data_IF_993994760843
#
_entry.id   IF_993994760843
#
_cell.length_a   1.000
_cell.length_b   1.000
_cell.length_c   1.000
_cell.angle_alpha   90.00
_cell.angle_beta   90.00
_cell.angle_gamma   90.00
#
_symmetry.space_group_name_H-M   'P 1'
#
loop_
_entity.id
_entity.type
_entity.pdbx_description
1 polymer ?
#
# COMPACT_ATOMS: atom_id res chain seq x y z
N UNK A 1 -9.13 -23.24 -15.88
CA UNK A 1 -9.80 -23.62 -15.18
C UNK A 1 -9.36 -24.72 -14.54
N UNK A 2 -9.46 -24.91 -13.54
CA UNK A 2 -9.03 -25.88 -12.38
C UNK A 2 -10.88 -26.58 -11.66
N UNK A 3 -10.54 -27.64 -11.54
CA UNK A 3 -11.66 -28.80 -10.94
C UNK A 3 -11.22 -29.66 -9.64
N UNK A 4 -11.91 -30.03 -8.84
CA UNK A 4 -11.48 -31.28 -7.89
C UNK A 4 -12.43 -30.69 -6.64
N UNK A 5 -12.49 -31.32 -5.47
CA UNK A 5 -13.57 -31.90 -4.76
C UNK A 5 -13.15 -30.88 -3.24
N UNK A 6 -13.70 -30.57 -2.71
CA UNK A 6 -13.72 -30.09 -1.17
C UNK A 6 -14.92 -30.31 -0.46
N UNK A 7 -14.54 -29.88 0.89
CA UNK A 7 -15.81 -29.64 1.77
C UNK A 7 -16.35 -28.87 2.38
N UNK A 8 -17.19 -28.26 2.42
CA UNK A 8 -18.28 -27.71 2.93
C UNK A 8 -19.11 -27.81 3.74
N UNK A 9 -19.43 -27.34 5.43
CA UNK A 9 -20.77 -27.95 6.33
C UNK A 9 -20.98 -29.54 6.23
N UNK A 10 -19.64 -29.80 6.19
CA UNK A 10 -19.70 -31.80 6.12
C UNK A 10 -20.20 -32.39 5.06
N UNK A 11 -20.72 -31.91 3.65
CA UNK A 11 -20.92 -32.28 2.31
C UNK A 11 -19.84 -32.12 1.66
N UNK A 12 -19.43 -32.88 0.36
CA UNK A 12 -18.66 -32.92 -0.29
C UNK A 12 -18.92 -31.90 -1.74
N UNK A 13 -18.39 -31.10 -1.91
CA UNK A 13 -18.85 -30.19 -3.31
C UNK A 13 -17.73 -30.10 -4.51
N UNK A 14 -18.35 -30.60 -5.94
CA UNK A 14 -16.78 -30.56 -7.09
C UNK A 14 -17.37 -28.88 -7.29
N UNK A 15 -16.11 -28.33 -7.25
CA UNK A 15 -15.50 -26.79 -7.26
C UNK A 15 -15.28 -26.96 -8.74
N UNK A 16 -15.92 -25.60 -9.26
CA UNK A 16 -15.16 -25.16 -10.60
C UNK A 16 -14.48 -24.27 -10.69
N UNK A 17 -13.69 -23.76 -10.49
CA UNK A 17 -12.79 -22.43 -10.67
C UNK A 17 -12.16 -21.92 -11.79
N UNK A 18 -12.04 -21.04 -12.08
CA UNK A 18 -11.35 -20.24 -13.42
C UNK A 18 -10.33 -19.28 -12.84
N UNK A 19 -9.51 -19.64 -13.23
CA UNK A 19 -8.08 -18.58 -12.77
C UNK A 19 -8.12 -17.41 -13.22
N UNK A 20 -8.29 -16.15 -12.11
CA UNK A 20 -8.06 -15.12 -12.40
C UNK A 20 -9.27 -14.42 -12.41
N UNK A 21 -10.69 -15.27 -11.48
CA UNK A 21 -12.21 -14.48 -11.96
C UNK A 21 -11.98 -15.07 -10.27
N UNK A 22 -12.70 -14.15 -9.68
CA UNK A 22 -13.17 -14.21 -7.64
C UNK A 22 -13.90 -14.57 -7.15
N UNK A 23 -14.86 -15.39 -8.69
CA UNK A 23 -16.02 -16.19 -8.24
C UNK A 23 -15.85 -18.04 -8.33
N UNK A 24 -16.00 -18.77 -7.10
CA UNK A 24 -15.79 -20.20 -8.02
C UNK A 24 -17.48 -20.53 -7.61
N UNK A 25 -17.72 -21.97 -8.73
CA UNK A 25 -19.17 -22.30 -8.50
C UNK A 25 -18.78 -23.88 -7.32
N UNK A 26 -19.61 -24.22 -6.20
CA UNK A 26 -19.61 -25.70 -6.10
C UNK A 26 -21.12 -26.12 -5.93
N UNK A 27 -20.88 -27.55 -6.36
CA UNK A 27 -21.69 -28.27 -7.39
C UNK A 27 -21.74 -29.62 -6.15
N UNK A 28 -22.96 -29.57 -5.24
CA UNK A 28 -22.82 -30.54 -4.33
C UNK A 28 -22.95 -32.18 -4.78
N UNK A 29 -22.06 -32.81 -4.47
CA UNK A 29 -21.93 -34.03 -4.94
C UNK A 29 -22.99 -35.14 -4.79
N UNK A 30 -23.71 -34.62 -3.94
CA UNK A 30 -24.93 -36.00 -3.46
C UNK A 30 -26.21 -34.86 -4.18
N UNK A 31 -27.05 -35.90 -4.97
CA UNK A 31 -28.17 -34.61 -5.83
C UNK A 31 -29.17 -34.86 -4.65
N UNK A 32 -29.30 -35.69 -3.73
CA UNK A 32 -29.83 -35.78 -2.69
C UNK A 32 -29.96 -34.81 -1.38
N UNK A 33 -28.78 -33.71 -1.34
CA UNK A 33 -28.41 -32.82 -0.66
C UNK A 33 -29.73 -31.76 -0.88
N UNK A 34 -30.59 -31.68 -0.58
CA UNK A 34 -31.94 -30.39 -0.48
C UNK A 34 -31.44 -29.59 0.35
N UNK A 35 -30.64 -28.76 -0.21
CA UNK A 35 -29.87 -26.88 -0.22
C UNK A 35 -31.38 -26.60 -0.43
N UNK A 36 -32.41 -26.25 0.36
CA UNK A 36 -33.50 -25.83 0.18
C UNK A 36 -33.68 -24.11 -0.60
N UNK A 37 -33.50 -24.16 -2.24
CA UNK A 37 -34.05 -23.03 -2.88
C UNK A 37 -34.44 -21.93 -2.11
N UNK A 38 -33.88 -20.91 -1.46
CA UNK A 38 -34.59 -19.56 -0.81
C UNK A 38 -34.31 -18.55 -2.42
N UNK A 39 -35.43 -19.32 -3.00
CA UNK A 39 -35.97 -17.95 -4.42
C UNK A 39 -36.46 -16.73 -3.72
N UNK A 40 -35.41 -15.64 -4.24
CA UNK A 40 -36.38 -14.54 -4.15
C UNK A 40 -37.71 -14.05 -4.96
N UNK A 41 -38.70 -13.86 -4.04
CA UNK A 41 -39.74 -13.96 -5.13
C UNK A 41 -40.02 -12.80 -4.63
N UNK A 42 -40.37 -11.14 -5.33
CA UNK A 42 -41.24 -9.97 -5.38
C UNK A 42 -42.63 -10.48 -5.63
N UNK A 43 -43.30 -10.43 -4.87
CA UNK A 43 -44.98 -10.36 -5.09
C UNK A 43 -45.20 -9.32 -3.71
N UNK A 44 -46.19 -8.24 -4.72
CA UNK A 44 -47.18 -7.10 -4.37
C UNK A 44 -46.96 -7.31 -2.86
N UNK A 45 -45.87 -6.34 -2.06
CA UNK A 45 -45.68 -5.73 -1.33
C UNK A 45 -45.55 -6.52 0.31
N UNK A 46 -45.44 -7.76 0.08
CA UNK A 46 -45.26 -8.42 1.30
C UNK A 46 -43.62 -8.49 1.06
N UNK A 47 -42.43 -8.18 1.97
CA UNK A 47 -40.91 -8.54 1.92
C UNK A 47 -41.25 -9.86 3.52
N UNK A 48 -41.12 -10.70 2.89
CA UNK A 48 -40.60 -12.27 3.43
C UNK A 48 -38.78 -12.05 3.77
N UNK A 49 -38.90 -11.84 5.24
CA UNK A 49 -36.99 -11.86 5.56
C UNK A 49 -36.40 -12.65 5.21
N UNK A 50 -35.90 -13.38 4.12
CA UNK A 50 -35.34 -14.22 3.85
C UNK A 50 -33.71 -13.98 4.22
N UNK A 51 -32.79 -14.26 5.30
CA UNK A 51 -31.83 -13.95 5.38
C UNK A 51 -30.71 -14.36 4.33
N UNK A 52 -30.51 -14.29 3.36
CA UNK A 52 -29.12 -14.99 2.50
C UNK A 52 -28.45 -15.15 2.83
N UNK A 53 -28.04 -16.53 2.47
CA UNK A 53 -27.03 -17.36 2.45
C UNK A 53 -25.82 -16.60 2.14
N UNK A 54 -24.75 -16.57 3.62
CA UNK A 54 -23.38 -16.13 3.92
C UNK A 54 -22.73 -16.68 4.27
N UNK A 55 -21.14 -16.39 3.44
CA UNK A 55 -19.82 -17.49 3.50
C UNK A 55 -19.29 -17.34 4.79
N UNK A 56 -19.11 -18.21 6.15
CA UNK A 56 -19.31 -18.33 7.44
C UNK A 56 -18.03 -19.04 7.61
N UNK A 57 -17.42 -19.65 6.53
CA UNK A 57 -15.92 -20.26 6.60
C UNK A 57 -15.21 -19.49 5.89
N UNK A 58 -14.05 -19.02 6.95
CA UNK A 58 -13.06 -17.94 5.75
C UNK A 58 -11.63 -18.61 4.69
N UNK A 59 -11.69 -19.88 5.00
CA UNK A 59 -10.86 -20.63 3.74
C UNK A 59 -12.18 -21.51 3.55
N UNK A 60 -11.93 -22.14 2.09
CA UNK A 60 -12.17 -24.05 1.21
C UNK A 60 -10.93 -24.66 0.97
N UNK A 61 -10.95 -25.57 1.10
CA UNK A 61 -9.57 -26.81 1.28
C UNK A 61 -9.85 -27.45 0.34
N UNK A 62 -9.24 -27.46 -1.17
CA UNK A 62 -9.71 -28.97 -1.83
C UNK A 62 -8.30 -29.67 -2.45
N UNK A 63 -8.59 -30.28 -3.35
CA UNK A 63 -7.34 -31.07 -4.15
C UNK A 63 -8.34 -31.36 -5.60
N UNK A 64 -6.94 -30.47 -6.54
CA UNK A 64 -7.57 -30.59 -7.82
C UNK A 64 -7.19 -31.79 -8.31
N UNK A 65 -8.27 -32.10 -9.48
CA UNK A 65 -8.39 -32.90 -9.98
C UNK A 65 -7.31 -33.77 -10.62
N UNK A 66 -7.10 -32.73 -11.84
CA UNK A 66 -5.59 -33.01 -12.74
C UNK A 66 -4.42 -33.29 -12.23
N UNK A 67 -4.00 -33.00 -10.81
CA UNK A 67 -2.63 -32.97 -10.20
C UNK A 67 -2.66 -33.34 -9.19
N UNK A 68 -3.69 -33.37 -7.88
CA UNK A 68 -3.88 -33.49 -6.80
C UNK A 68 -3.02 -32.92 -6.02
N UNK A 69 -2.86 -31.66 -6.53
CA UNK A 69 -2.22 -30.25 -5.92
C UNK A 69 -3.33 -29.73 -4.86
N UNK A 70 -3.26 -29.45 -3.60
CA UNK A 70 -3.78 -28.82 -2.94
C UNK A 70 -4.21 -27.36 -2.88
N UNK A 71 -5.19 -27.04 -3.08
CA UNK A 71 -6.09 -25.24 -3.31
C UNK A 71 -6.46 -25.27 -1.68
N UNK A 72 -6.25 -23.83 -1.37
CA UNK A 72 -6.64 -23.24 -0.53
C UNK A 72 -7.72 -22.06 -0.86
N UNK A 73 -8.47 -21.71 -1.35
CA UNK A 73 -9.36 -20.41 -1.11
C UNK A 73 -9.78 -19.79 0.04
N UNK A 74 -9.28 -18.77 -0.36
CA UNK A 74 -9.30 -17.54 0.80
C UNK A 74 -11.25 -17.18 0.14
N UNK A 75 -11.97 -17.13 1.12
CA UNK A 75 -12.93 -16.98 1.05
C UNK A 75 -13.16 -15.13 1.85
N UNK A 76 -14.37 -14.38 1.02
CA UNK A 76 -15.03 -13.26 1.51
C UNK A 76 -16.13 -13.37 2.90
N UNK A 77 -15.77 -13.31 4.44
CA UNK A 77 -16.41 -13.68 5.34
C UNK A 77 -17.74 -13.08 5.46
N UNK A 78 -18.71 -13.33 5.54
CA UNK A 78 -20.31 -12.48 5.65
C UNK A 78 -20.46 -12.12 3.99
N UNK A 79 -19.58 -12.36 3.04
CA UNK A 79 -20.53 -11.82 2.32
C UNK A 79 -21.65 -12.89 1.30
N UNK A 80 -22.98 -12.40 0.57
CA UNK A 80 -23.32 -13.32 0.42
C UNK A 80 -23.32 -14.18 -0.52
N UNK A 81 -23.40 -15.69 -0.75
CA UNK A 81 -23.76 -17.12 -1.35
C UNK A 81 -25.09 -16.64 -2.31
N UNK A 82 -24.38 -16.56 -3.86
CA UNK A 82 -25.42 -17.01 -4.81
C UNK A 82 -25.48 -18.32 -4.94
N UNK A 83 -27.25 -18.82 -4.86
CA UNK A 83 -27.40 -20.05 -5.23
C UNK A 83 -28.37 -20.50 -6.74
N UNK A 84 -27.97 -21.29 -7.69
CA UNK A 84 -28.33 -21.57 -8.28
C UNK A 84 -28.63 -22.95 -8.85
N UNK A 85 -29.86 -23.35 -9.11
CA UNK A 85 -30.02 -24.80 -9.03
C UNK A 85 -29.04 -25.67 -8.03
N UNK A 86 -29.53 -25.46 -6.99
CA UNK A 86 -28.60 -26.25 -6.05
C UNK A 86 -26.62 -25.45 -5.98
N UNK A 87 -26.15 -25.01 -7.36
CA UNK A 87 -24.99 -24.23 -7.15
C UNK A 87 -24.46 -23.14 -6.39
N UNK A 88 -23.55 -22.93 -5.60
CA UNK A 88 -23.06 -22.00 -4.92
C UNK A 88 -22.36 -21.32 -5.79
N UNK A 89 -22.59 -20.08 -5.14
CA UNK A 89 -21.38 -19.25 -6.12
C UNK A 89 -20.99 -18.58 -5.25
N UNK A 90 -19.03 -18.61 -4.82
CA UNK A 90 -18.87 -17.81 -3.54
C UNK A 90 -17.86 -17.10 -4.31
N UNK A 91 -17.73 -15.54 -3.58
CA UNK A 91 -16.60 -14.90 -3.72
C UNK A 91 -15.55 -15.23 -3.05
N UNK A 92 -14.43 -15.12 -3.64
CA UNK A 92 -12.91 -15.07 -3.56
C UNK A 92 -12.07 -13.76 -3.20
N UNK A 93 -11.72 -13.52 -1.81
CA UNK A 93 -10.23 -12.91 -1.96
C UNK A 93 -8.77 -12.95 -2.35
N UNK A 94 -8.29 -14.29 -2.48
CA UNK A 94 -7.36 -14.66 -2.47
C UNK A 94 -7.47 -16.80 -3.14
N UNK A 95 -6.07 -17.33 -3.50
CA UNK A 95 -6.05 -18.85 -3.64
C UNK A 95 -4.79 -18.68 -3.30
N UNK A 96 -4.57 -19.92 -2.96
CA UNK A 96 -3.26 -20.97 -2.51
C UNK A 96 -3.26 -22.21 -3.61
N UNK A 97 -2.15 -22.23 -4.42
CA UNK A 97 -1.72 -23.22 -5.16
C UNK A 97 -0.27 -23.94 -4.45
N UNK A 98 -0.99 -25.16 -3.51
CA UNK A 98 0.36 -25.93 -3.32
C UNK A 98 0.72 -27.26 -3.80
N UNK A 99 1.77 -27.08 -3.62
CA UNK A 99 2.64 -28.55 -4.60
C UNK A 99 2.22 -29.81 -3.75
N UNK A 100 1.25 -31.19 -4.85
CA UNK A 100 1.13 -31.70 -4.15
C UNK A 100 1.87 -32.67 -3.27
N UNK A 101 1.56 -33.60 -2.21
CA UNK A 101 2.42 -34.41 -1.12
C UNK A 101 2.90 -33.69 0.16
N UNK A 102 2.43 -32.37 0.43
CA UNK A 102 3.04 -31.83 1.52
C UNK A 102 2.09 -31.25 2.49
N UNK A 103 1.76 -31.56 4.16
CA UNK A 103 1.41 -30.50 5.06
C UNK A 103 2.08 -29.43 5.61
N UNK A 104 3.25 -29.19 4.77
CA UNK A 104 4.60 -28.38 5.08
C UNK A 104 4.07 -27.08 5.58
N UNK A 105 4.12 -26.47 7.06
CA UNK A 105 4.28 -24.93 7.38
C UNK A 105 5.38 -24.06 6.51
N UNK A 106 4.29 -22.95 6.52
CA UNK A 106 4.93 -21.82 5.47
C UNK A 106 6.09 -21.11 6.46
N UNK A 107 7.36 -20.66 5.88
CA UNK A 107 8.11 -19.81 6.85
C UNK A 107 8.67 -19.12 6.05
N UNK A 108 8.34 -18.72 4.41
CA UNK A 108 8.99 -17.78 4.11
C UNK A 108 8.16 -17.22 2.69
N UNK A 109 8.00 -15.82 2.10
CA UNK A 109 7.23 -15.28 1.43
C UNK A 109 8.09 -14.54 0.27
N UNK A 110 8.00 -14.48 -0.62
CA UNK A 110 8.71 -14.18 -2.12
C UNK A 110 7.93 -12.97 -2.77
N UNK A 111 7.74 -11.48 -3.26
CA UNK A 111 6.95 -10.92 -3.61
C UNK A 111 7.68 -10.40 -4.46
N UNK A 112 7.19 -10.45 -6.05
CA UNK A 112 7.79 -9.85 -7.13
C UNK A 112 6.98 -8.63 -7.95
N UNK A 113 7.48 -7.62 -8.55
CA UNK A 113 6.54 -6.59 -9.10
C UNK A 113 7.93 -5.80 -10.06
N UNK A 114 6.89 -5.12 -11.27
CA UNK A 114 8.05 -4.57 -11.60
C UNK A 114 8.57 -3.21 -11.27
N UNK A 115 7.70 -3.02 -10.09
CA UNK A 115 8.31 -1.48 -9.17
C UNK A 115 9.42 -2.30 -8.33
N UNK A 116 9.41 -3.23 -7.78
CA UNK A 116 10.55 -4.00 -7.23
C UNK A 116 11.92 -3.43 -8.04
N UNK A 117 11.86 -3.98 -9.09
CA UNK A 117 12.84 -3.88 -9.86
C UNK A 117 13.44 -2.91 -10.15
N UNK A 118 12.87 -1.60 -9.93
CA UNK A 118 13.07 -0.46 -9.94
C UNK A 118 13.53 0.25 -8.76
N UNK A 119 12.53 0.23 -7.49
CA UNK A 119 13.12 0.09 -5.94
C UNK A 119 14.46 -0.52 -5.86
N UNK A 120 14.73 -1.67 -6.01
CA UNK A 120 15.98 -2.24 -5.53
C UNK A 120 16.98 -2.75 -6.75
N UNK A 121 16.93 -2.02 -7.90
CA UNK A 121 17.72 -2.24 -9.47
C UNK A 121 18.23 -3.53 -9.32
N UNK A 122 17.40 -4.52 -10.61
CA UNK A 122 18.59 -5.52 -10.84
C UNK A 122 19.66 -4.93 -11.64
N UNK A 123 20.04 -4.40 -11.82
CA UNK A 123 21.18 -3.94 -12.51
C UNK A 123 22.52 -4.25 -12.01
N UNK A 124 22.00 -4.26 -10.21
CA UNK A 124 23.09 -4.60 -9.32
C UNK A 124 23.56 -6.02 -9.67
N UNK A 125 23.08 -6.99 -9.96
CA UNK A 125 23.25 -8.34 -10.26
C UNK A 125 24.20 -8.97 -11.17
N UNK A 126 24.35 -8.01 -11.68
CA UNK A 126 25.11 -7.92 -13.05
C UNK A 126 26.81 -7.04 -13.40
N UNK A 127 27.85 -7.54 -14.09
CA UNK A 127 28.93 -6.46 -14.28
C UNK A 127 28.99 -6.68 -15.90
N UNK A 128 29.09 -5.96 -16.46
CA UNK A 128 29.91 -6.24 -18.27
C UNK A 128 31.26 -6.02 -17.92
N UNK A 129 31.85 -7.45 -18.38
CA UNK A 129 33.38 -7.02 -18.44
C UNK A 129 33.47 -7.06 -20.33
N UNK A 130 33.46 -5.42 -20.69
CA UNK A 130 34.19 -6.00 -22.23
C UNK A 130 35.77 -5.72 -22.27
N UNK A 131 35.93 -7.12 -22.62
CA UNK A 131 37.70 -6.75 -22.22
C UNK A 131 38.05 -5.92 -23.31
N UNK A 132 37.90 -5.49 -24.26
CA UNK A 132 37.55 -4.32 -25.22
C UNK A 132 36.78 -4.46 -26.52
N UNK A 133 35.96 -3.09 -26.46
CA UNK A 133 35.27 -2.73 -27.27
C UNK A 133 35.68 -3.23 -28.48
N UNK A 134 36.95 -2.98 -29.17
CA UNK A 134 37.57 -3.38 -30.30
C UNK A 134 37.42 -4.89 -30.21
N UNK A 135 37.46 -5.74 -29.57
CA UNK A 135 37.00 -7.08 -30.26
C UNK A 135 35.82 -7.51 -30.41
N UNK A 136 34.85 -7.19 -29.03
CA UNK A 136 33.40 -7.21 -28.99
C UNK A 136 33.07 -6.80 -30.63
N UNK A 137 33.49 -5.87 -31.90
CA UNK A 137 33.41 -5.27 -32.96
C UNK A 137 34.04 -6.50 -33.68
N UNK A 138 35.10 -7.26 -33.31
CA UNK A 138 35.51 -7.93 -34.43
C UNK A 138 35.30 -9.54 -34.04
N UNK A 139 34.63 -10.13 -33.04
CA UNK A 139 34.59 -11.22 -32.70
C UNK A 139 32.68 -11.31 -32.14
N UNK A 140 32.35 -10.46 -31.79
CA UNK A 140 31.40 -10.67 -31.50
C UNK A 140 31.08 -11.54 -30.04
N UNK A 141 31.98 -11.00 -28.98
CA UNK A 141 32.17 -12.18 -28.13
C UNK A 141 31.81 -10.86 -27.10
N UNK A 142 30.45 -11.23 -26.15
CA UNK A 142 30.57 -10.69 -24.83
C UNK A 142 30.29 -11.81 -23.60
N UNK A 143 30.61 -11.21 -22.65
CA UNK A 143 30.95 -12.00 -21.09
C UNK A 143 30.13 -10.83 -20.20
N UNK A 144 29.00 -11.78 -19.01
CA UNK A 144 28.00 -11.44 -18.81
C UNK A 144 28.45 -12.39 -17.81
N UNK A 145 28.90 -11.28 -16.44
CA UNK A 145 29.45 -12.24 -14.74
C UNK A 145 28.36 -11.40 -13.82
N UNK A 146 27.40 -12.47 -13.26
CA UNK A 146 26.46 -12.39 -12.34
C UNK A 146 27.51 -11.93 -11.38
N UNK A 147 26.94 -11.26 -10.11
CA UNK A 147 27.86 -10.76 -8.51
C UNK A 147 26.93 -11.98 -7.76
N UNK A 148 27.52 -12.35 -7.05
CA UNK A 148 27.58 -13.47 -5.77
C UNK A 148 25.92 -12.74 -4.92
N UNK A 149 25.16 -13.71 -4.00
CA UNK A 149 23.67 -13.14 -3.19
C UNK A 149 24.26 -12.53 -2.21
N UNK A 150 25.44 -12.36 -1.49
CA UNK A 150 26.10 -11.58 -0.53
C UNK A 150 25.94 -9.76 -1.22
N UNK A 151 26.80 -9.56 -2.56
CA UNK A 151 26.72 -8.56 -2.66
C UNK A 151 25.40 -7.98 -3.46
N UNK A 152 24.37 -8.75 -3.48
CA UNK A 152 23.34 -8.59 -4.04
C UNK A 152 22.05 -8.47 -3.29
N UNK A 153 21.90 -8.99 -2.15
CA UNK A 153 21.03 -8.97 -1.08
C UNK A 153 20.97 -7.62 -0.22
N UNK A 154 19.75 -7.43 0.11
CA UNK A 154 19.88 -5.85 1.10
C UNK A 154 20.24 -6.64 2.76
N UNK A 155 20.42 -6.22 3.73
CA UNK A 155 20.69 -6.49 5.09
C UNK A 155 19.43 -6.67 5.55
N UNK A 156 19.13 -7.79 6.65
CA UNK A 156 17.99 -8.23 6.88
C UNK A 156 17.51 -6.85 8.07
N UNK A 157 16.15 -6.46 8.24
CA UNK A 157 15.55 -5.56 8.86
C UNK A 157 14.38 -6.58 9.80
N UNK A 158 13.48 -5.94 10.21
CA UNK A 158 12.86 -6.57 11.31
C UNK A 158 11.51 -6.07 11.64
N UNK A 159 10.39 -6.17 11.13
CA UNK A 159 8.72 -5.57 11.52
C UNK A 159 8.03 -6.60 12.50
N UNK A 160 7.24 -6.42 13.47
CA UNK A 160 6.07 -7.23 13.58
C UNK A 160 4.78 -7.05 13.47
N UNK A 161 4.06 -8.41 13.13
CA UNK A 161 2.74 -7.84 13.09
C UNK A 161 1.88 -8.99 14.38
N UNK A 162 1.49 -8.25 14.92
CA UNK A 162 0.94 -8.89 16.21
C UNK A 162 1.82 -9.35 17.19
N UNK A 163 2.48 -10.61 17.54
CA UNK A 163 3.55 -11.21 18.56
C UNK A 163 4.76 -11.87 17.74
N UNK A 164 4.34 -11.90 16.42
CA UNK A 164 5.70 -12.37 14.89
C UNK A 164 6.12 -11.47 14.72
N UNK A 165 7.88 -11.77 15.14
CA UNK A 165 8.38 -10.89 14.48
C UNK A 165 8.93 -11.68 12.75
N UNK A 166 8.68 -10.49 12.01
CA UNK A 166 9.38 -10.90 9.94
C UNK A 166 10.72 -10.35 9.83
N UNK A 167 11.60 -11.41 9.59
CA UNK A 167 12.63 -10.32 8.68
C UNK A 167 12.18 -10.56 7.29
N UNK A 168 12.63 -9.03 6.92
CA UNK A 168 12.69 -8.42 5.64
C UNK A 168 13.83 -8.33 4.99
N UNK A 169 13.74 -8.61 3.60
CA UNK A 169 15.15 -8.46 2.47
C UNK A 169 14.53 -8.01 1.09
N UNK A 170 15.63 -7.56 0.64
CA UNK A 170 15.34 -7.64 -0.71
C UNK A 170 16.35 -8.30 -1.26
N UNK A 171 15.94 -8.78 -2.09
CA UNK A 171 17.11 -9.94 -2.82
C UNK A 171 17.11 -10.04 -4.56
N UNK A 172 17.65 -10.82 -5.23
CA UNK A 172 17.97 -10.97 -6.83
C UNK A 172 17.55 -12.25 -7.07
N UNK A 173 16.53 -12.54 -7.47
CA UNK A 173 16.01 -14.17 -8.18
C UNK A 173 16.63 -14.37 -9.48
N UNK A 174 17.33 -15.61 -9.82
CA UNK A 174 18.19 -15.54 -11.10
C UNK A 174 17.27 -16.80 -11.78
N UNK A 175 16.81 -16.85 -12.76
CA UNK A 175 16.39 -18.14 -13.65
C UNK A 175 17.03 -18.50 -14.47
N UNK A 176 17.81 -19.36 -14.72
CA UNK A 176 18.62 -19.71 -15.92
C UNK A 176 17.45 -20.91 -16.55
N UNK A 177 17.65 -20.66 -18.05
CA UNK A 177 16.95 -21.67 -18.93
C UNK A 177 18.14 -21.80 -20.42
N UNK A 178 17.71 -22.97 -20.80
CA UNK A 178 18.14 -23.38 -21.72
C UNK A 178 17.04 -24.01 -23.16
N UNK A 179 15.60 -23.67 -22.53
CA UNK A 179 14.70 -23.80 -23.48
C UNK A 179 14.45 -23.01 -24.76
N UNK A 180 14.54 -23.46 -26.12
CA UNK A 180 14.19 -22.52 -27.00
C UNK A 180 12.70 -21.66 -26.81
N UNK A 181 12.99 -20.07 -27.47
CA UNK A 181 12.26 -19.33 -27.06
C UNK A 181 12.17 -18.57 -25.63
N UNK A 182 12.74 -18.86 -24.44
CA UNK A 182 12.42 -18.49 -23.02
C UNK A 182 14.21 -17.25 -23.36
N UNK A 183 14.18 -16.57 -22.78
CA UNK A 183 15.57 -15.86 -22.21
C UNK A 183 16.31 -17.12 -21.42
N UNK A 184 17.29 -16.95 -22.11
CA UNK A 184 18.46 -17.91 -21.28
C UNK A 184 18.74 -17.50 -19.55
N UNK A 185 18.79 -16.47 -19.46
CA UNK A 185 18.79 -15.60 -18.18
C UNK A 185 17.68 -14.89 -17.95
N UNK A 186 16.76 -14.65 -16.49
CA UNK A 186 15.80 -13.90 -16.24
C UNK A 186 16.10 -13.47 -14.54
N UNK A 187 16.39 -12.54 -14.41
CA UNK A 187 16.77 -11.29 -13.51
C UNK A 187 15.41 -11.10 -12.56
N UNK A 188 15.22 -10.67 -11.44
CA UNK A 188 14.29 -9.77 -10.74
C UNK A 188 14.70 -10.07 -9.53
N UNK A 189 14.02 -8.36 -9.39
CA UNK A 189 14.08 -8.45 -7.77
C UNK A 189 13.15 -8.36 -7.06
N UNK A 190 12.95 -9.20 -5.33
CA UNK A 190 12.09 -9.68 -4.90
C UNK A 190 12.22 -8.83 -3.27
N UNK A 191 11.01 -8.75 -2.84
CA UNK A 191 10.26 -8.64 -1.29
C UNK A 191 10.75 -9.80 -0.74
N UNK A 192 11.27 -10.13 0.20
CA UNK A 192 11.44 -11.39 0.73
C UNK A 192 10.76 -11.41 2.40
N UNK A 193 9.92 -11.85 2.95
CA UNK A 193 9.43 -12.35 4.21
C UNK A 193 9.99 -13.44 4.89
N UNK A 194 10.66 -13.43 6.11
CA UNK A 194 10.88 -14.91 6.67
C UNK A 194 10.39 -14.52 8.10
N UNK A 195 9.31 -15.74 8.66
CA UNK A 195 8.79 -15.94 9.87
C UNK A 195 8.91 -17.47 10.22
N UNK A 196 8.28 -17.34 11.55
CA UNK A 196 8.27 -18.28 12.68
C UNK A 196 7.62 -19.89 11.25
N UNK A 197 7.50 -20.65 10.97
CA UNK A 197 6.90 -21.70 10.23
C UNK A 197 5.18 -21.63 10.79
N UNK A 198 4.17 -21.41 9.99
CA UNK A 198 2.38 -21.41 10.11
C UNK A 198 1.52 -21.53 8.97
N UNK A 199 0.38 -22.50 9.19
CA UNK A 199 -0.23 -22.05 8.16
C UNK A 199 -1.50 -21.79 8.71
N UNK A 200 -0.87 -20.27 9.24
CA UNK A 200 -2.22 -19.29 9.36
C UNK A 200 -2.06 -18.52 7.92
N UNK A 201 -3.07 -19.02 7.02
CA UNK A 201 -3.11 -18.37 5.51
C UNK A 201 -3.95 -16.74 5.84
N UNK A 202 -4.47 -16.41 6.81
CA UNK A 202 -4.62 -15.31 7.17
C UNK A 202 -3.72 -14.13 7.25
N UNK A 203 -2.89 -14.60 8.01
CA UNK A 203 -1.16 -14.17 8.52
C UNK A 203 -0.56 -13.26 7.11
N UNK A 204 -0.37 -14.93 6.23
CA UNK A 204 0.54 -14.85 4.96
C UNK A 204 -0.27 -14.11 4.06
N UNK A 205 -1.48 -13.64 4.18
CA UNK A 205 -2.39 -12.95 3.55
C UNK A 205 -2.23 -11.33 3.76
N UNK A 206 -2.25 -10.98 5.00
CA UNK A 206 -2.01 -9.98 5.65
C UNK A 206 -0.78 -9.10 5.06
N UNK A 207 0.77 -10.27 5.04
CA UNK A 207 1.64 -9.96 5.15
C UNK A 207 2.33 -9.25 3.62
N UNK A 208 1.21 -10.20 2.86
CA UNK A 208 1.03 -9.60 0.88
C UNK A 208 0.27 -8.34 0.96
N UNK A 209 -0.88 -7.90 1.99
CA UNK A 209 -1.11 -6.48 1.82
C UNK A 209 -0.40 -5.34 2.69
N UNK A 210 0.57 -6.29 3.49
CA UNK A 210 1.47 -4.84 4.32
C UNK A 210 2.60 -4.49 3.36
N UNK A 211 3.47 -5.85 2.71
CA UNK A 211 4.23 -5.49 1.22
C UNK A 211 3.94 -4.99 0.47
N UNK A 212 2.28 -4.82 -0.19
CA UNK A 212 2.12 -4.08 -1.13
C UNK A 212 1.55 -2.99 -0.70
N UNK A 213 1.18 -2.09 0.43
CA UNK A 213 1.10 -1.27 1.07
C UNK A 213 2.56 -0.15 0.90
N UNK A 214 3.63 -1.17 1.34
CA UNK A 214 5.59 -0.48 1.23
C UNK A 214 5.49 -0.05 0.13
N UNK A 215 5.19 -1.16 -0.94
CA UNK A 215 5.60 -0.52 -2.54
C UNK A 215 4.95 0.76 -3.28
N UNK A 216 2.97 0.89 -2.49
CA UNK A 216 2.38 1.91 -3.07
C UNK A 216 2.98 2.78 -2.20
N UNK A 217 3.46 2.65 -0.89
CA UNK A 217 4.23 3.80 -0.39
C UNK A 217 5.32 4.75 -1.51
N UNK A 218 6.11 3.85 -1.85
CA UNK A 218 7.36 4.14 -2.30
C UNK A 218 7.21 4.47 -3.89
N UNK A 219 5.83 4.16 -4.16
CA UNK A 219 5.55 4.79 -5.56
C UNK A 219 4.62 5.58 -6.01
N UNK A 220 3.87 6.25 -4.63
CA UNK A 220 2.93 7.25 -4.49
C UNK A 220 1.91 6.77 -5.27
N UNK A 221 1.50 5.79 -5.30
CA UNK A 221 0.31 5.32 -6.21
C UNK A 221 -0.17 4.07 -5.67
N UNK A 222 -1.66 3.90 -5.91
CA UNK A 222 -2.35 2.23 -5.37
C UNK A 222 -2.45 1.31 -6.01
N UNK A 223 -2.12 1.75 -7.29
CA UNK A 223 -2.49 0.34 -8.53
C UNK A 223 -1.07 -0.28 -8.48
N UNK A 224 -0.39 -0.91 -7.40
CA UNK A 224 0.60 -2.05 -6.92
C UNK A 224 0.15 -3.01 -7.73
N UNK A 225 0.71 -3.86 -8.35
CA UNK A 225 0.60 -5.17 -8.52
C UNK A 225 1.74 -6.57 -8.64
N UNK A 226 1.16 -7.31 -7.63
CA UNK A 226 2.17 -8.30 -8.12
C UNK A 226 2.32 -9.29 -8.69
N UNK A 227 3.34 -9.68 -9.64
CA UNK A 227 3.42 -10.72 -10.41
C UNK A 227 4.03 -12.07 -10.52
N UNK A 228 4.11 -12.44 -9.41
CA UNK A 228 4.23 -13.49 -8.73
C UNK A 228 4.56 -13.19 -7.15
N UNK A 229 3.91 -14.27 -6.29
CA UNK A 229 4.15 -14.32 -4.59
C UNK A 229 4.16 -15.99 -4.27
N UNK A 230 5.54 -16.33 -4.10
CA UNK A 230 5.45 -17.71 -3.98
C UNK A 230 5.60 -17.89 -2.56
N UNK A 231 5.51 -18.95 -1.92
CA UNK A 231 5.51 -19.53 -0.48
C UNK A 231 6.54 -20.67 -0.32
N UNK A 232 6.99 -20.64 0.68
CA UNK A 232 8.12 -21.64 0.45
C UNK A 232 8.56 -22.04 1.84
N UNK A 233 8.60 -23.13 2.19
CA UNK A 233 8.84 -24.11 3.49
C UNK A 233 10.11 -24.59 4.10
N UNK A 234 10.42 -24.67 5.44
CA UNK A 234 11.61 -24.76 6.00
C UNK A 234 12.68 -26.23 5.35
N UNK A 235 13.91 -26.50 5.11
CA UNK A 235 14.46 -27.44 4.66
C UNK A 235 15.71 -27.26 5.99
N UNK A 236 16.26 -28.33 5.88
CA UNK A 236 17.61 -28.41 6.98
C UNK A 236 18.46 -27.55 6.18
N UNK A 237 19.30 -26.72 7.54
CA UNK A 237 19.94 -25.70 6.79
C UNK A 237 20.13 -24.74 7.19
N UNK A 238 18.91 -24.25 7.44
CA UNK A 238 17.98 -22.45 7.25
C UNK A 238 17.76 -22.36 5.71
N UNK A 239 17.32 -23.34 5.12
CA UNK A 239 17.14 -23.09 3.39
C UNK A 239 15.91 -23.36 3.30
N UNK A 240 15.39 -22.89 2.27
CA UNK A 240 13.87 -23.17 2.13
C UNK A 240 13.61 -23.59 0.61
N UNK A 241 12.60 -24.17 0.55
CA UNK A 241 12.02 -25.33 -0.50
C UNK A 241 10.69 -24.41 -0.83
N UNK A 242 11.06 -24.30 -2.08
CA UNK A 242 9.60 -23.67 -2.96
C UNK A 242 8.44 -24.74 -2.46
N UNK A 243 7.02 -24.35 -2.23
CA UNK A 243 5.97 -25.13 -1.58
C UNK A 243 5.09 -24.88 -2.41
N UNK A 244 4.69 -23.79 -2.82
CA UNK A 244 3.48 -22.91 -3.77
C UNK A 244 3.79 -21.68 -3.98
N UNK A 245 2.74 -21.14 -5.13
CA UNK A 245 2.24 -19.69 -4.99
C UNK A 245 0.52 -19.36 -4.14
N UNK A 246 0.73 -17.89 -4.02
CA UNK A 246 -0.49 -17.20 -3.81
C UNK A 246 -1.12 -16.17 -5.32
N UNK A 247 -2.38 -16.11 -5.56
CA UNK A 247 -2.43 -15.33 -6.25
C UNK A 247 -3.79 -14.85 -5.61
N UNK A 248 -3.77 -13.46 -6.16
CA UNK A 248 -4.86 -12.24 -5.62
C UNK A 248 -5.23 -12.12 -6.34
N UNK A 249 -7.10 -11.91 -6.05
CA UNK A 249 -7.93 -11.36 -6.85
C UNK A 249 -7.51 -9.62 -7.80
N UNK A 250 -6.81 -9.13 -6.51
CA UNK A 250 -6.72 -7.45 -6.97
C UNK A 250 -5.27 -7.74 -7.88
N UNK A 251 -4.83 -8.54 -8.11
CA UNK A 251 -3.41 -8.47 -9.01
C UNK A 251 -4.03 -8.89 -10.67
N UNK A 252 -5.41 -8.62 -10.82
CA UNK A 252 -5.53 -8.96 -12.17
C UNK A 252 -5.80 -7.64 -13.21
N UNK A 253 -5.27 -6.50 -12.82
CA UNK A 253 -5.26 -5.67 -13.44
C UNK A 253 -3.91 -5.22 -14.09
N UNK A 254 -3.51 -4.34 -15.05
CA UNK A 254 -2.13 -4.26 -15.63
C UNK A 254 -1.48 -2.98 -15.02
N UNK A 255 -0.51 -3.00 -14.87
CA UNK A 255 0.57 -2.03 -14.11
C UNK A 255 0.93 -0.56 -15.61
N UNK A 256 0.77 0.29 -14.79
CA UNK A 256 0.83 1.51 -15.66
C UNK A 256 2.62 1.78 -15.81
N UNK A 257 2.95 1.79 -17.50
CA UNK A 257 3.88 1.77 -18.12
C UNK A 257 5.07 2.62 -17.92
N UNK A 258 4.27 4.14 -17.88
CA UNK A 258 4.89 5.21 -18.14
C UNK A 258 5.80 5.79 -16.53
N UNK A 259 5.29 5.17 -15.23
CA UNK A 259 5.57 5.08 -13.82
C UNK A 259 6.83 4.25 -13.75
N UNK A 260 6.99 3.35 -14.80
CA UNK A 260 7.88 2.07 -14.25
C UNK A 260 8.92 2.72 -14.91
N UNK A 261 8.61 3.04 -16.44
CA UNK A 261 9.64 3.73 -17.82
C UNK A 261 10.21 4.23 -17.03
N UNK A 262 9.64 5.65 -16.29
CA UNK A 262 10.24 6.54 -15.69
C UNK A 262 10.59 6.99 -14.81
N UNK A 263 10.71 5.49 -13.95
CA UNK A 263 11.30 5.36 -12.96
C UNK A 263 10.96 6.06 -11.30
N UNK A 264 9.59 6.52 -11.07
CA UNK A 264 8.92 7.30 -10.34
C UNK A 264 8.39 6.04 -9.06
N UNK A 265 10.03 5.93 -8.40
CA UNK A 265 9.86 5.64 -6.94
C UNK A 265 11.03 5.50 -5.95
N UNK A 266 10.37 5.66 -5.31
CA UNK A 266 12.07 5.81 -3.96
C UNK A 266 12.89 4.16 -4.07
N UNK A 267 14.21 4.59 -4.07
CA UNK A 267 15.18 3.83 -4.37
C UNK A 267 15.46 3.00 -2.39
N UNK A 268 15.94 1.89 -2.97
CA UNK A 268 16.40 1.49 -1.77
C UNK A 268 17.68 2.14 -1.27
N UNK A 269 18.22 2.71 -1.96
CA UNK A 269 19.42 3.09 -1.26
C UNK A 269 18.86 4.74 -0.28
N UNK A 270 17.65 5.08 -0.65
CA UNK A 270 17.43 6.24 0.20
C UNK A 270 16.64 6.11 1.62
N UNK A 271 16.06 4.74 1.42
CA UNK A 271 15.75 4.06 2.68
C UNK A 271 16.23 3.15 3.77
N UNK A 272 17.62 2.83 3.19
CA UNK A 272 18.51 1.37 4.01
C UNK A 272 18.79 1.87 4.93
N UNK A 273 17.83 0.19 6.11
CA UNK A 273 18.19 0.57 7.40
C UNK A 273 16.96 1.20 8.10
N UNK A 274 15.72 1.61 7.31
CA UNK A 274 14.57 2.15 8.03
C UNK A 274 13.21 1.46 7.40
N UNK A 275 13.91 -0.24 6.79
CA UNK A 275 12.28 -0.45 6.02
C UNK A 275 11.64 -1.25 6.70
N UNK A 276 12.38 -1.38 7.94
CA UNK A 276 11.36 -2.42 8.96
C UNK A 276 10.38 -1.40 9.38
N UNK A 277 10.96 -0.52 10.04
CA UNK A 277 10.19 0.67 10.70
C UNK A 277 9.18 1.12 10.31
N UNK A 278 9.33 1.68 8.68
CA UNK A 278 7.63 2.06 7.79
C UNK A 278 6.85 0.60 7.52
N UNK A 279 7.70 -0.69 7.41
CA UNK A 279 6.64 -1.75 7.74
C UNK A 279 5.96 -1.78 9.04
N UNK A 280 6.36 -1.61 9.50
CA UNK A 280 5.89 -1.45 11.50
C UNK A 280 4.87 -0.52 10.89
N UNK A 281 5.07 0.88 10.93
CA UNK A 281 3.79 1.66 10.82
C UNK A 281 2.61 1.43 9.88
N UNK A 282 2.85 0.73 8.41
CA UNK A 282 2.17 0.04 7.51
C UNK A 282 1.56 -0.73 8.24
N UNK A 283 1.60 -1.63 9.31
CA UNK A 283 0.81 -2.85 9.62
C UNK A 283 0.09 -2.68 11.40
N UNK A 284 0.41 -1.56 11.52
CA UNK A 284 -0.16 -1.07 12.68
C UNK A 284 -1.02 0.50 12.40
N UNK A 285 -1.33 0.17 11.56
CA UNK A 285 -1.88 1.71 11.06
C UNK A 285 -1.69 3.06 11.07
N UNK A 286 0.28 3.24 11.20
CA UNK A 286 0.44 4.65 11.81
C UNK A 286 1.15 5.17 10.87
N UNK A 287 0.43 4.76 9.69
CA UNK A 287 0.94 6.17 8.46
C UNK A 287 0.02 6.33 7.45
N UNK A 288 -0.16 7.66 6.96
CA UNK A 288 -1.35 7.69 6.39
C UNK A 288 -1.30 7.30 5.35
N UNK A 289 -1.91 6.61 4.62
CA UNK A 289 -2.00 5.90 2.84
C UNK A 289 -2.81 6.28 2.15
N UNK A 290 -4.59 7.35 2.18
CA UNK A 290 -5.80 7.19 2.09
C UNK A 290 -5.57 8.31 1.01
N UNK A 291 -4.46 9.28 1.18
CA UNK A 291 -4.50 10.15 0.30
C UNK A 291 -3.29 9.65 -1.48
N UNK A 292 -2.58 8.69 -0.96
CA UNK A 292 -2.45 7.78 -2.46
C UNK A 292 -3.36 8.24 -3.55
N UNK A 293 -3.13 8.23 -4.99
CA UNK A 293 -3.84 8.44 -6.06
C UNK A 293 -4.00 7.18 -6.42
N UNK A 294 -5.03 6.68 -7.22
CA UNK A 294 -5.81 5.45 -7.47
C UNK A 294 -4.63 4.94 -8.37
N UNK A 295 -4.69 5.74 -9.41
CA UNK A 295 -3.36 5.25 -10.29
C UNK A 295 -2.14 6.38 -10.51
N UNK A 296 -1.26 6.41 -11.48
CA UNK A 296 -0.55 6.98 -11.60
C UNK A 296 -1.40 8.62 -12.39
N UNK A 297 -2.11 8.18 -13.31
CA UNK A 297 -2.81 8.96 -14.08
C UNK A 297 -4.24 9.64 -13.31
N UNK A 298 -4.72 9.02 -12.21
CA UNK A 298 -5.48 9.72 -11.30
C UNK A 298 -5.04 10.96 -10.75
N UNK A 299 -3.53 10.65 -10.36
CA UNK A 299 -2.89 11.22 -9.60
C UNK A 299 -2.56 12.96 -10.26
N UNK A 300 -2.47 12.99 -11.52
CA UNK A 300 -2.45 13.95 -12.18
C UNK A 300 -3.76 14.79 -12.24
N UNK A 301 -4.88 14.64 -11.98
CA UNK A 301 -6.29 14.93 -11.28
C UNK A 301 -6.15 15.59 -9.84
N UNK A 302 -6.85 16.78 -9.57
CA UNK A 302 -7.08 16.77 -8.41
C UNK A 302 -8.78 16.66 -8.39
N UNK A 303 -9.18 16.35 -7.36
CA UNK A 303 -10.49 16.73 -7.34
C UNK A 303 -11.22 17.09 -5.48
N UNK A 304 -12.34 17.16 -5.14
CA UNK A 304 -12.91 17.54 -3.90
C UNK A 304 -12.08 16.26 -2.52
N UNK A 305 -12.34 15.19 -3.47
CA UNK A 305 -11.91 13.88 -2.76
C UNK A 305 -10.57 14.07 -2.44
N UNK A 306 -9.51 14.06 -3.34
CA UNK A 306 -8.24 14.11 -3.08
C UNK A 306 -7.98 14.98 -2.40
N UNK A 307 -8.29 16.06 -2.45
CA UNK A 307 -8.14 17.58 -1.81
C UNK A 307 -7.95 17.36 -0.24
N UNK A 308 -9.26 16.70 -0.04
CA UNK A 308 -9.29 16.33 1.45
C UNK A 308 -8.54 15.74 2.30
N UNK A 309 -8.62 14.16 1.29
CA UNK A 309 -7.69 13.54 1.38
C UNK A 309 -6.44 14.06 1.55
N UNK A 310 -5.73 14.72 1.07
CA UNK A 310 -4.07 15.35 0.77
C UNK A 310 -3.96 16.11 2.27
N UNK A 311 -5.09 17.13 2.53
CA UNK A 311 -5.33 17.87 3.59
C UNK A 311 -4.99 17.24 4.72
N UNK A 312 -6.25 16.25 5.13
CA UNK A 312 -6.15 15.50 6.01
C UNK A 312 -4.70 14.58 6.19
N UNK A 313 -4.15 14.18 5.36
CA UNK A 313 -2.63 13.47 5.49
C UNK A 313 -1.65 14.67 6.13
N UNK A 314 -1.95 15.95 5.48
CA UNK A 314 -0.65 16.62 6.21
C UNK A 314 -0.64 17.24 7.55
N UNK A 315 -2.21 17.20 8.02
CA UNK A 315 -2.69 17.75 9.34
C UNK A 315 -2.50 16.63 10.45
N UNK A 316 -2.41 14.83 9.85
CA UNK A 316 -2.10 13.70 10.45
C UNK A 316 -0.86 13.76 10.49
N UNK A 317 0.09 13.73 9.56
CA UNK A 317 1.35 13.45 9.42
C UNK A 317 2.26 14.84 10.34
N UNK A 318 1.39 16.01 10.01
CA UNK A 318 1.97 17.27 11.26
C UNK A 318 2.04 17.20 12.79
N UNK A 319 0.71 16.79 12.49
CA UNK A 319 0.58 16.37 14.14
C UNK A 319 1.56 15.06 14.65
N UNK A 320 1.74 14.47 14.21
CA UNK A 320 2.77 13.11 14.43
C UNK A 320 4.28 14.11 14.29
N UNK A 321 4.53 14.70 13.77
CA UNK A 321 5.84 15.09 14.09
C UNK A 321 6.11 16.46 14.53
N UNK A 322 4.64 17.16 15.33
CA UNK A 322 4.79 17.98 16.13
C UNK A 322 3.77 17.23 17.38
N UNK A 323 4.01 16.49 18.24
CA UNK A 323 2.99 16.22 19.57
C UNK A 323 2.16 17.39 19.56
N UNK A 324 3.24 17.96 20.47
CA UNK A 324 3.13 19.71 21.21
C UNK A 324 2.63 20.85 20.58
N UNK A 325 2.36 20.40 18.79
CA UNK A 325 1.92 21.76 18.39
C UNK A 325 3.05 22.38 17.56
N UNK A 326 2.65 23.51 17.13
CA UNK A 326 3.51 24.64 16.31
C UNK A 326 4.39 25.39 17.54
N UNK A 327 5.72 25.90 17.34
CA UNK A 327 6.57 26.73 18.08
C UNK A 327 5.65 28.11 18.34
N UNK A 328 5.04 28.41 19.43
CA UNK A 328 4.27 29.54 19.45
C UNK A 328 5.64 30.63 20.28
N UNK A 329 5.42 32.04 19.89
CA UNK A 329 5.74 33.10 20.86
C UNK A 329 5.25 32.88 22.36
N UNK A 330 6.34 34.07 22.87
CA UNK A 330 6.26 33.36 24.65
C UNK A 330 4.86 34.75 25.09
N UNK A 331 4.23 35.62 23.83
CA UNK A 331 3.32 36.60 24.17
C UNK A 331 1.45 36.31 23.40
N UNK A 332 2.15 34.71 22.24
CA UNK A 332 1.06 34.16 22.36
C UNK A 332 0.65 33.10 23.76
N UNK A 333 1.46 32.34 24.26
CA UNK A 333 1.10 31.43 25.16
C UNK A 333 0.65 32.23 26.66
N UNK A 334 0.95 33.64 26.72
CA UNK A 334 0.62 34.52 27.85
C UNK A 334 -1.36 34.86 27.04
N UNK A 335 -1.51 35.10 26.36
CA UNK A 335 -2.67 35.45 25.72
C UNK A 335 -3.29 34.27 25.37
N UNK A 336 -3.40 33.04 24.86
CA UNK A 336 -3.71 31.93 25.15
C UNK A 336 -4.40 31.24 26.57
N UNK A 337 -3.27 31.46 27.68
CA UNK A 337 -3.59 30.95 28.84
C UNK A 337 -4.85 31.88 29.72
N UNK A 338 -4.55 32.89 29.28
CA UNK A 338 -5.38 34.39 29.86
C UNK A 338 -6.80 33.80 29.10
N UNK A 339 -6.71 33.72 28.24
CA UNK A 339 -8.13 33.16 27.81
C UNK A 339 -8.90 31.88 27.94
N UNK A 340 -7.87 30.72 27.95
CA UNK A 340 -8.35 29.37 28.46
C UNK A 340 -8.60 29.60 29.88
N UNK A 341 -7.91 30.04 30.64
CA UNK A 341 -8.14 30.78 32.38
C UNK A 341 -9.86 31.45 32.56
N UNK A 342 -9.91 32.48 31.29
CA UNK A 342 -11.80 33.11 31.48
C UNK A 342 -12.67 32.25 30.98
N UNK A 343 -11.93 31.53 30.01
CA UNK A 343 -13.10 30.27 29.45
C UNK A 343 -13.29 29.04 30.54
N UNK A 344 -12.64 28.54 31.11
CA UNK A 344 -12.74 27.53 32.24
C UNK A 344 -13.54 28.17 33.24
N UNK A 345 -13.38 29.56 33.81
CA UNK A 345 -14.13 29.76 34.63
C UNK A 345 -15.72 29.75 34.47
N UNK A 346 -15.72 30.27 33.11
CA UNK A 346 -17.39 30.42 32.57
C UNK A 346 -17.95 28.83 32.34
N UNK A 347 -16.90 27.68 32.08
CA UNK A 347 -17.16 26.44 31.79
C UNK A 347 -18.04 26.15 33.13
N UNK A 348 -17.32 26.23 34.06
CA UNK A 348 -17.34 25.24 35.60
C UNK A 348 -18.94 26.64 36.17
N UNK A 349 -19.26 27.53 35.85
CA UNK A 349 -20.33 27.88 35.88
C UNK A 349 -21.57 27.64 35.32
N UNK A 350 -21.23 26.64 34.41
CA UNK A 350 -22.60 26.59 33.23
C UNK A 350 -22.97 25.18 32.82
N UNK A 351 -23.97 25.03 32.26
CA UNK A 351 -24.15 23.24 32.30
C UNK A 351 -25.33 23.58 31.14
N UNK A 352 -25.64 22.08 30.55
CA UNK A 352 -25.96 21.93 29.17
C UNK A 352 -25.25 22.51 28.17
N UNK A 353 -25.85 22.83 27.13
CA UNK A 353 -25.82 23.15 25.68
C UNK A 353 -24.36 24.41 26.37
N UNK A 354 -24.84 25.21 27.31
CA UNK A 354 -23.72 26.57 27.73
C UNK A 354 -22.10 25.82 27.34
N UNK A 355 -22.27 25.16 28.33
CA UNK A 355 -21.05 24.07 28.79
C UNK A 355 -20.34 23.59 27.85
N UNK A 356 -20.97 22.96 26.78
CA UNK A 356 -20.65 22.32 25.54
C UNK A 356 -20.15 23.49 24.87
N UNK A 357 -20.49 24.44 24.64
CA UNK A 357 -19.95 25.25 24.07
C UNK A 357 -18.56 26.08 24.31
N UNK A 358 -18.52 25.89 25.65
CA UNK A 358 -17.26 26.98 26.42
C UNK A 358 -16.40 25.64 25.89
N UNK A 359 -16.66 24.18 26.35
CA UNK A 359 -15.54 23.37 26.12
C UNK A 359 -15.16 23.27 24.56
N UNK A 360 -16.14 23.60 23.34
CA UNK A 360 -15.51 23.89 22.08
C UNK A 360 -14.66 24.61 21.89
N UNK A 361 -15.67 26.17 22.42
CA UNK A 361 -14.14 27.21 22.57
C UNK A 361 -13.14 27.41 23.11
N UNK A 362 -12.95 26.13 24.51
CA UNK A 362 -12.09 25.83 24.99
C UNK A 362 -10.58 25.19 23.97
N UNK A 363 -11.14 24.16 23.19
CA UNK A 363 -10.27 23.66 22.55
C UNK A 363 -9.78 24.21 20.84
N UNK A 364 -10.73 25.50 20.78
CA UNK A 364 -10.29 26.23 19.78
C UNK A 364 -8.75 26.61 20.18
N UNK A 365 -9.10 27.38 21.54
CA UNK A 365 -7.55 28.38 21.80
C UNK A 365 -6.28 27.78 21.65
N UNK A 366 -6.48 25.92 21.84
CA UNK A 366 -5.44 25.18 21.55
C UNK A 366 -5.30 24.90 20.34
N UNK A 367 -5.92 24.79 19.77
CA UNK A 367 -5.96 24.00 18.24
C UNK A 367 -5.05 24.96 17.38
N UNK A 368 -3.94 24.75 16.35
CA UNK A 368 -3.36 25.20 15.31
C UNK A 368 -3.91 25.32 14.28
N UNK A 369 -4.27 26.28 14.04
CA UNK A 369 -4.79 26.22 12.40
C UNK A 369 -3.85 25.73 11.32
N UNK A 370 -4.46 25.38 10.36
CA UNK A 370 -4.24 24.78 9.07
C UNK A 370 -2.90 25.69 8.70
N UNK A 371 -3.33 26.77 8.02
CA UNK A 371 -2.19 27.76 7.50
C UNK A 371 -1.07 27.94 8.50
N UNK A 372 -1.16 28.23 10.03
CA UNK A 372 0.02 27.98 10.51
C UNK A 372 0.89 26.94 10.88
N UNK A 373 0.12 25.40 10.56
CA UNK A 373 1.10 23.96 10.28
C UNK A 373 1.93 24.55 8.94
N UNK A 374 1.16 24.90 8.02
CA UNK A 374 1.92 25.26 6.57
C UNK A 374 2.98 25.64 7.08
N UNK A 375 3.11 27.35 7.96
CA UNK A 375 4.27 27.91 8.05
C UNK A 375 5.21 28.09 8.68
N UNK A 376 4.54 26.84 9.66
CA UNK A 376 5.58 26.34 10.35
C UNK A 376 6.61 25.10 9.82
N UNK A 377 6.08 23.95 9.08
CA UNK A 377 6.49 23.24 7.88
C UNK A 377 7.72 23.57 7.40
N UNK A 378 7.08 24.88 6.68
CA UNK A 378 8.42 26.02 5.88
C UNK A 378 9.29 26.71 6.30
N UNK A 379 9.52 26.51 7.32
CA UNK A 379 10.74 27.08 8.58
C UNK A 379 11.84 26.39 8.71
N UNK A 380 10.84 24.79 8.92
CA UNK A 380 11.46 24.02 9.49
C UNK A 380 12.68 22.98 8.39
N UNK A 381 11.81 23.22 7.08
CA UNK A 381 12.16 22.03 5.64
C UNK A 381 12.27 22.65 4.90
N UNK A 382 12.56 24.30 4.41
CA UNK A 382 12.72 24.51 3.43
C UNK A 382 14.09 24.34 2.68
N UNK A 383 14.95 24.13 3.70
CA UNK A 383 16.44 23.19 2.91
C UNK A 383 16.56 21.99 1.88
N UNK A 384 14.95 20.92 2.36
CA UNK A 384 14.47 20.09 1.45
C UNK A 384 13.59 20.06 0.24
N UNK A 385 12.35 21.45 0.84
CA UNK A 385 11.32 21.49 -0.15
C UNK A 385 11.27 22.54 -1.41
N UNK A 386 12.42 23.90 -1.18
CA UNK A 386 11.49 25.27 -1.54
C UNK A 386 12.79 24.86 -2.99
N UNK A 387 13.49 24.35 -3.30
CA UNK A 387 13.76 24.43 -4.77
C UNK A 387 12.49 23.77 -5.90
N UNK A 388 12.18 22.59 -5.28
CA UNK A 388 11.01 22.13 -5.90
C UNK A 388 9.84 22.88 -6.14
N UNK A 389 9.09 23.47 -4.79
CA UNK A 389 8.51 24.68 -4.63
C UNK A 389 8.51 25.76 -5.66
N UNK A 390 9.84 26.47 -5.48
CA UNK A 390 9.83 27.64 -5.81
C UNK A 390 9.76 27.46 -7.78
N UNK A 391 10.39 26.10 -8.08
CA UNK A 391 10.48 26.21 -9.32
C UNK A 391 8.90 25.96 -10.49
N UNK A 392 8.19 24.93 -9.14
CA UNK A 392 6.61 24.57 -9.39
C UNK A 392 5.83 25.78 -9.68
N UNK A 393 5.79 27.01 -8.85
CA UNK A 393 5.44 27.77 -8.35
C UNK A 393 5.64 29.02 -9.76
N UNK A 394 7.26 29.19 -10.04
CA UNK A 394 7.61 30.34 -11.51
C UNK A 394 7.02 29.69 -12.64
N UNK A 395 7.45 28.53 -12.62
CA UNK A 395 6.52 27.85 -14.46
C UNK A 395 4.89 28.45 -14.29
N UNK A 396 3.87 28.86 -13.29
CA UNK A 396 2.79 29.13 -12.87
C UNK A 396 2.55 30.56 -13.11
N UNK A 397 3.64 31.44 -12.52
CA UNK A 397 3.80 32.60 -12.66
C UNK A 397 3.40 33.17 -11.71
N UNK A 398 3.35 32.46 -10.12
CA UNK A 398 3.15 32.53 -8.87
C UNK A 398 4.15 32.94 -7.66
N UNK A 399 3.93 33.72 -7.01
CA UNK A 399 5.00 33.59 -5.92
C UNK A 399 5.19 32.39 -4.96
N UNK A 400 6.01 31.79 -4.49
CA UNK A 400 6.01 30.90 -3.70
C UNK A 400 6.45 31.02 -2.14
N UNK A 401 5.22 31.01 -1.78
CA UNK A 401 4.80 31.86 -0.37
C UNK A 401 4.30 31.36 0.88
N UNK A 402 4.61 30.63 2.16
CA UNK A 402 4.12 29.35 2.26
C UNK A 402 3.12 30.29 3.47
N UNK A 403 2.57 31.48 3.78
CA UNK A 403 1.81 32.28 4.17
C UNK A 403 0.83 32.53 3.56
N UNK A 404 0.52 32.40 1.69
CA UNK A 404 -0.11 32.25 1.09
C UNK A 404 -0.88 31.27 0.11
N UNK A 405 -0.18 30.72 0.47
CA UNK A 405 -0.19 28.74 0.15
C UNK A 405 -1.29 28.71 1.27
N UNK A 406 -1.27 28.60 2.72
CA UNK A 406 -1.56 28.30 3.54
C UNK A 406 -2.92 28.91 4.06
N UNK A 407 -3.33 30.07 3.37
CA UNK A 407 -4.45 31.03 3.40
C UNK A 407 -5.50 30.65 2.52
N UNK A 408 -4.80 30.21 0.77
CA UNK A 408 -6.06 29.42 0.28
C UNK A 408 -5.78 28.06 0.56
N UNK A 409 -5.14 27.30 0.98
CA UNK A 409 -5.42 26.16 1.15
C UNK A 409 -6.98 25.52 2.25
N UNK A 410 -6.59 26.54 3.51
CA UNK A 410 -7.49 26.57 4.53
C UNK A 410 -8.78 27.42 4.01
N UNK A 411 -8.67 28.84 3.15
CA UNK A 411 -9.79 28.93 2.10
C UNK A 411 -10.40 28.03 1.60
N UNK A 412 -10.19 27.38 0.97
CA UNK A 412 -10.57 26.43 -0.39
C UNK A 412 -10.87 25.04 0.69
N UNK A 413 -10.44 24.79 1.63
CA UNK A 413 -11.14 23.64 2.59
C UNK A 413 -12.43 23.88 3.74
N UNK A 414 -12.27 25.39 3.82
CA UNK A 414 -13.45 25.63 4.51
C UNK A 414 -14.90 25.86 3.40
N UNK A 415 -14.56 25.79 2.30
CA UNK A 415 -15.44 25.91 1.48
C UNK A 415 -16.17 24.40 1.17
N UNK A 416 -15.32 23.48 1.08
CA UNK A 416 -15.59 22.21 0.83
C UNK A 416 -16.52 21.52 2.31
N UNK A 417 -15.70 22.31 2.99
CA UNK A 417 -16.44 21.59 4.64
C UNK A 417 -17.97 22.29 5.18
N UNK A 418 -18.25 23.36 4.55
CA UNK A 418 -20.04 23.73 4.46
C UNK A 418 -20.72 23.81 3.08
N UNK A 419 -19.74 22.87 2.33
CA UNK A 419 -20.94 21.97 1.41
C UNK A 419 -20.78 22.69 0.37
N UNK A 420 -20.50 23.64 0.02
CA UNK A 420 -20.17 24.82 -1.28
C UNK A 420 -19.18 24.24 -2.28
N UNK A 421 -19.79 22.62 -2.70
CA UNK A 421 -19.34 22.12 -3.27
C UNK A 421 -19.54 22.16 -5.27
N UNK A 422 -20.49 23.20 -5.28
CA UNK A 422 -20.61 23.75 -6.71
C UNK A 422 -19.62 24.81 -6.90
N UNK A 423 -18.71 25.29 -6.06
CA UNK A 423 -17.70 26.33 -6.28
C UNK A 423 -16.73 25.87 -6.77
N UNK A 424 -15.78 26.30 -8.20
CA UNK A 424 -14.94 25.91 -8.65
C UNK A 424 -14.03 26.51 -8.02
N UNK A 425 -12.86 25.31 -8.19
CA UNK A 425 -11.52 25.47 -7.04
C UNK A 425 -10.85 26.93 -7.68
N UNK A 426 -10.37 27.81 -6.58
CA UNK A 426 -9.52 28.83 -6.40
C UNK A 426 -8.04 27.85 -7.62
N UNK A 427 -7.98 29.03 -8.74
CA UNK A 427 -7.40 28.04 -9.46
C UNK A 427 -5.81 28.30 -8.85
N UNK A 428 -5.35 28.90 -8.13
CA UNK A 428 -3.71 28.71 -7.61
C UNK A 428 -3.87 27.80 -6.23
N UNK A 429 -4.88 27.61 -5.37
CA UNK A 429 -5.34 26.40 -4.49
C UNK A 429 -4.88 25.32 -5.02
N UNK A 430 -5.25 25.10 -6.23
CA UNK A 430 -4.84 23.38 -7.11
C UNK A 430 -3.20 23.44 -7.39
N UNK A 431 -2.41 24.28 -7.65
CA UNK A 431 -0.93 24.36 -7.41
C UNK A 431 -0.40 23.92 -5.52
N UNK A 432 -1.45 24.86 -4.96
CA UNK A 432 -0.76 24.38 -3.83
C UNK A 432 -0.97 22.99 -3.00
N UNK A 433 -2.35 22.72 -3.78
CA UNK A 433 -2.43 20.83 -3.62
C UNK A 433 -1.55 19.96 -3.70
N UNK A 434 -1.33 20.54 -5.21
CA UNK A 434 -0.28 19.32 -5.56
C UNK A 434 1.21 19.50 -4.90
N UNK A 435 1.73 20.86 -4.41
CA UNK A 435 2.77 21.28 -3.83
C UNK A 435 2.75 20.64 -2.33
N UNK A 436 1.40 20.08 -1.35
CA UNK A 436 1.17 19.79 -0.57
C UNK A 436 0.78 18.38 -0.48
N UNK A 437 1.21 17.61 -1.38
CA UNK A 437 1.46 16.28 -1.55
C UNK A 437 2.98 15.91 -1.46
N UNK A 438 3.92 16.39 -2.20
CA UNK A 438 4.88 16.17 -1.50
C UNK A 438 5.49 16.93 -0.04
N UNK A 439 4.96 17.70 0.37
CA UNK A 439 4.72 18.15 1.81
C UNK A 439 4.54 17.33 2.83
N UNK A 440 3.49 16.29 2.41
CA UNK A 440 3.27 15.11 3.64
C UNK A 440 4.26 14.14 3.11
N UNK A 441 5.13 13.29 2.27
CA UNK A 441 5.70 12.68 2.02
C UNK A 441 6.75 13.30 2.30
N UNK A 442 7.63 14.96 2.65
CA UNK A 442 9.09 15.25 3.09
C UNK A 442 8.28 14.71 4.82
N UNK A 443 6.94 14.71 5.52
CA UNK A 443 6.65 14.66 6.84
C UNK A 443 6.81 12.79 7.33
N UNK A 444 6.59 12.08 6.16
CA UNK A 444 6.47 10.67 6.13
C UNK A 444 8.01 10.98 6.08
N UNK A 445 8.73 10.84 5.28
CA UNK A 445 10.07 10.56 5.40
C UNK A 445 10.59 10.42 6.77
N UNK A 446 10.95 12.75 7.21
CA UNK A 446 11.41 12.55 7.73
C UNK A 446 11.37 11.91 9.42
N UNK A 447 10.10 11.48 9.27
CA UNK A 447 10.03 10.88 10.42
C UNK A 447 10.70 10.10 11.20
N UNK A 448 10.73 8.59 9.91
CA UNK A 448 11.63 7.64 9.71
C UNK A 448 13.31 8.32 10.61
N UNK A 449 14.04 9.38 10.17
CA UNK A 449 15.44 9.65 10.47
C UNK A 449 15.96 9.62 9.21
N UNK A 450 15.31 9.60 7.92
CA UNK A 450 16.26 9.62 6.76
C UNK A 450 16.92 11.34 6.92
N UNK A 451 18.08 10.89 5.86
CA UNK A 451 18.74 12.55 5.72
C UNK A 451 18.19 13.38 4.78
N UNK A 452 18.24 14.46 5.02
CA UNK A 452 17.71 15.71 3.70
C UNK A 452 17.98 15.30 2.34
N UNK A 453 19.07 14.73 2.17
CA UNK A 453 20.07 14.75 0.90
C UNK A 453 19.20 13.41 0.35
N UNK A 454 18.49 12.61 1.33
CA UNK A 454 17.96 11.20 0.71
C UNK A 454 16.21 11.58 0.47
N UNK A 455 16.05 12.05 1.41
CA UNK A 455 14.62 12.63 1.31
C UNK A 455 14.75 13.54 0.01
N UNK A 456 15.19 14.50 -0.43
CA UNK A 456 15.57 15.46 -1.45
C UNK A 456 15.45 14.22 -2.90
N UNK A 457 16.39 13.04 -3.15
CA UNK A 457 16.25 12.47 -3.99
C UNK A 457 15.12 11.63 -3.80
N UNK A 458 14.29 11.11 -2.77
CA UNK A 458 13.28 10.63 -2.76
C UNK A 458 11.81 11.73 -3.62
N UNK A 459 11.72 12.49 -3.05
CA UNK A 459 11.20 13.91 -4.29
C UNK A 459 10.99 14.19 -5.71
N UNK A 460 12.55 14.04 -5.36
CA UNK A 460 12.95 14.21 -6.74
C UNK A 460 12.82 13.07 -7.99
N UNK A 461 12.68 12.19 -7.77
CA UNK A 461 12.34 10.77 -8.40
C UNK A 461 10.87 10.08 -8.54
N UNK A 462 10.18 10.18 -7.34
CA UNK A 462 8.94 9.92 -7.10
C UNK A 462 8.08 10.84 -8.13
N UNK A 463 8.19 12.80 -7.82
CA UNK A 463 7.31 13.75 -8.68
C UNK A 463 8.40 13.91 -9.70
N UNK A 464 9.20 13.26 -10.10
CA UNK A 464 9.95 13.54 -11.84
C UNK A 464 10.30 15.06 -11.97
N UNK A 465 10.90 15.71 -10.79
CA UNK A 465 11.61 17.27 -11.14
C UNK A 465 12.75 17.16 -11.50
N UNK A 466 13.52 16.13 -11.72
CA UNK A 466 14.13 15.93 -12.85
C UNK A 466 16.01 16.93 -12.23
N UNK A 467 15.37 17.10 -11.04
CA UNK A 467 16.75 18.00 -10.31
C UNK A 467 18.22 17.29 -10.09
N UNK A 468 19.53 17.96 -10.77
CA UNK A 468 20.95 17.87 -9.97
C UNK A 468 20.74 17.78 -8.75
N UNK A 469 20.71 17.01 -8.13
CA UNK A 469 21.06 17.26 -6.29
C UNK A 469 22.34 16.86 -6.38
#
# INVERSE_FOLDING_TARGET
MLTGILKYHDEDYLFVFQEGIDEMELIPADTRSTIQPKTDFHLNGITADFEPMKMDAPFLIGNINENQNKIVFVTIKNSNIKQVNNVLYVKLYAYFLLEADDNGLIDKLTLESPEIDHIFSVNRAFNFSFQDIKDFNRKGTVTIKTNDFDSTSSHPQYFKVEDKEISLSFQINRTISTAIGKPPLIINSVLCFEFEPTDDYLFIINLCHYARNFIRFLCFRKNIYFTSVDIYKPIENNKHQHFGKISLFEDNQKSEIEPIETNRCIKYEYIMGNEGTILNDIATNQIYLRHLPKSYEDGKHIDVSSFIMITSAFEWEFSRNYPDGIIKKESTLKAEKAVSEAVSELLEKSTGKQKNIYNFLLRLVYSDPLQSKIIQFGKDYSNIIDDFGKYMYNLNQIDFNYKDIGERVSAQRNHFAHGDLHQEFINEALLDVVFLKEVVYVLQLKRYGLSDENIRRSINDVFRHNFAL
#
